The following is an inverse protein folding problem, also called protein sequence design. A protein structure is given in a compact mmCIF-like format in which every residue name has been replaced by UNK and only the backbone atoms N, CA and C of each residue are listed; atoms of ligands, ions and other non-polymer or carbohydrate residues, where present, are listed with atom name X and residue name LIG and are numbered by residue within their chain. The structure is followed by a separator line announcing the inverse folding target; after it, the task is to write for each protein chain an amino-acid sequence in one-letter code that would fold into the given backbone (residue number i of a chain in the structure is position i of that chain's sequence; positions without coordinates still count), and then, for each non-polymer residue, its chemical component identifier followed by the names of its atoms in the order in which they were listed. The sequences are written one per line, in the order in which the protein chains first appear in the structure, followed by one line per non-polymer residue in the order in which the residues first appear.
data_IF_774565829942
#
_entry.id   IF_774565829942
#
_cell.length_a   1.000
_cell.length_b   1.000
_cell.length_c   1.000
_cell.angle_alpha   90.00
_cell.angle_beta   90.00
_cell.angle_gamma   90.00
#
_symmetry.space_group_name_H-M   'P 1'
#
loop_
_entity.id
_entity.type
_entity.pdbx_description
1 polymer ?
#
# COMPACT_ATOMS: atom_id res chain seq x y z
N UNK A 1 23.22 -5.99 -4.08
CA UNK A 1 21.88 -5.45 -3.20
C UNK A 1 21.79 -4.82 -2.09
N UNK A 2 20.66 -3.47 -2.31
CA UNK A 2 21.28 -2.52 -1.29
C UNK A 2 20.15 -2.87 -0.46
N UNK A 3 19.68 -2.57 0.79
CA UNK A 3 19.10 -2.38 1.79
C UNK A 3 17.61 -1.91 0.84
N UNK A 4 17.53 -1.17 0.57
CA UNK A 4 16.21 -0.17 -0.02
C UNK A 4 15.86 -1.41 -1.54
N UNK A 5 16.95 -2.40 -2.27
CA UNK A 5 16.38 -3.46 -3.36
C UNK A 5 15.96 -4.37 -2.52
N UNK A 6 16.39 -4.63 -1.14
CA UNK A 6 15.58 -5.82 -0.54
C UNK A 6 14.15 -5.44 -0.22
N UNK A 7 13.75 -4.46 0.71
CA UNK A 7 12.95 -3.69 1.06
C UNK A 7 11.38 -3.34 0.06
N UNK A 8 11.70 -3.04 -1.25
CA UNK A 8 10.94 -3.17 -2.36
C UNK A 8 10.61 -4.35 -2.97
N UNK A 9 11.75 -5.39 -2.84
CA UNK A 9 11.31 -6.78 -3.00
C UNK A 9 10.28 -7.03 -1.93
N UNK A 10 10.45 -6.96 -1.01
CA UNK A 10 9.27 -7.93 0.10
C UNK A 10 8.48 -6.82 0.02
N UNK A 11 8.15 -5.30 0.37
CA UNK A 11 7.20 -4.73 -0.33
C UNK A 11 6.16 -5.17 -1.48
N UNK A 12 7.26 -5.43 -2.31
CA UNK A 12 6.21 -6.04 -3.72
C UNK A 12 5.33 -7.77 -3.38
N UNK A 13 5.86 -8.48 -2.49
CA UNK A 13 5.52 -9.59 -2.06
C UNK A 13 4.00 -9.66 -0.91
N UNK A 14 4.03 -8.12 -0.90
CA UNK A 14 3.16 -7.47 0.01
C UNK A 14 3.21 -7.94 1.56
N UNK A 15 4.17 -8.01 1.89
CA UNK A 15 4.42 -8.15 3.55
C UNK A 15 4.03 -6.98 4.08
N UNK A 16 3.62 -7.59 5.74
CA UNK A 16 3.22 -6.23 6.55
C UNK A 16 4.76 -5.83 7.16
N UNK A 17 4.76 -4.50 6.93
CA UNK A 17 5.82 -3.72 7.61
C UNK A 17 6.12 -4.01 9.01
N UNK A 18 5.48 -4.83 10.08
CA UNK A 18 6.05 -5.99 11.19
C UNK A 18 7.11 -6.25 10.39
N UNK A 19 6.93 -7.29 9.50
CA UNK A 19 7.96 -8.43 9.33
C UNK A 19 8.67 -8.32 8.19
N UNK A 20 8.49 -7.05 7.56
CA UNK A 20 9.70 -6.26 7.34
C UNK A 20 10.59 -5.53 8.09
N UNK A 21 9.92 -4.64 9.44
CA UNK A 21 10.52 -4.93 10.53
C UNK A 21 11.32 -5.84 11.07
N UNK A 22 11.05 -6.98 11.19
CA UNK A 22 11.44 -7.91 11.54
C UNK A 22 12.60 -8.37 10.65
N UNK A 23 12.63 -8.94 9.50
CA UNK A 23 13.93 -9.54 8.65
C UNK A 23 14.95 -8.80 8.42
N UNK A 24 14.75 -7.07 8.05
CA UNK A 24 15.94 -6.34 8.37
C UNK A 24 16.06 -5.39 10.51
N UNK A 25 15.69 -6.38 11.29
CA UNK A 25 16.05 -6.05 12.67
C UNK A 25 15.90 -4.36 12.87
N UNK A 26 14.97 -3.96 12.23
CA UNK A 26 14.26 -2.46 12.30
C UNK A 26 12.84 -2.47 13.38
N UNK A 27 12.93 -1.03 13.74
CA UNK A 27 11.84 -0.65 14.99
C UNK A 27 10.54 -0.76 13.59
N UNK A 28 9.66 -0.77 14.51
CA UNK A 28 8.31 -0.72 13.25
C UNK A 28 8.09 0.16 12.49
N UNK A 29 8.51 1.76 13.19
CA UNK A 29 8.40 2.85 12.86
C UNK A 29 9.14 3.43 11.52
N UNK A 30 10.20 2.60 11.83
CA UNK A 30 11.94 2.83 10.35
C UNK A 30 11.10 2.13 9.30
N UNK A 31 10.55 1.41 9.72
CA UNK A 31 9.71 0.04 8.20
C UNK A 31 8.61 0.76 7.75
N UNK A 32 7.71 1.17 8.88
CA UNK A 32 6.74 2.05 8.02
C UNK A 32 7.32 3.39 7.24
N UNK A 33 8.33 4.04 7.75
CA UNK A 33 8.58 4.86 6.85
C UNK A 33 9.74 4.56 6.02
N UNK A 34 10.27 3.34 5.65
CA UNK A 34 10.82 3.50 4.32
C UNK A 34 9.67 2.77 3.97
N UNK A 35 8.84 1.74 4.03
CA UNK A 35 7.71 1.73 2.96
C UNK A 35 7.00 2.82 2.54
N UNK A 36 6.71 3.44 3.29
CA UNK A 36 5.94 4.12 2.88
C UNK A 36 6.48 5.24 1.92
N UNK A 37 7.67 5.82 1.70
CA UNK A 37 8.69 6.18 0.60
C UNK A 37 8.64 5.25 -0.65
N UNK A 38 9.08 3.78 -0.25
CA UNK A 38 8.89 2.94 -1.54
C UNK A 38 7.83 3.37 -2.11
N UNK A 39 6.47 2.75 -1.75
CA UNK A 39 5.21 2.72 -2.12
C UNK A 39 4.79 4.25 -3.10
N UNK A 40 5.35 5.12 -2.40
CA UNK A 40 5.09 6.43 -3.15
C UNK A 40 5.97 6.43 -4.54
N UNK A 41 7.28 6.07 -4.04
CA UNK A 41 7.86 5.81 -5.32
C UNK A 41 7.51 4.81 -6.56
N UNK A 42 6.24 4.09 -6.16
CA UNK A 42 5.75 2.89 -7.10
C UNK A 42 4.85 3.90 -7.36
N UNK A 43 4.10 4.60 -6.83
CA UNK A 43 2.95 5.24 -7.33
C UNK A 43 3.86 6.47 -8.11
N UNK A 44 4.98 6.90 -8.00
CA UNK A 44 5.00 8.16 -9.10
C UNK A 44 5.63 7.43 -10.52
N UNK A 45 6.02 6.56 -9.89
CA UNK A 45 6.89 5.76 -11.21
C UNK A 45 5.63 4.77 -12.23
N UNK A 46 4.63 4.92 -11.68
CA UNK A 46 3.24 4.58 -12.65
C UNK A 46 3.02 5.52 -13.68
N UNK A 47 2.97 4.70 -14.86
CA UNK A 47 2.61 5.35 -16.00
C UNK A 47 0.58 5.16 -16.21
N UNK A 48 0.25 6.73 -16.27
CA UNK A 48 -1.00 6.23 -16.46
C UNK A 48 -1.64 5.87 -17.45
N UNK A 49 -2.30 4.85 -17.95
CA UNK A 49 -2.14 4.23 -19.54
C UNK A 49 -3.54 5.13 -19.88
N UNK A 50 -3.61 5.55 -21.31
CA UNK A 50 -5.29 6.22 -21.98
C UNK A 50 -5.68 5.00 -22.03
N UNK A 51 -7.19 4.60 -21.71
CA UNK A 51 -8.08 3.62 -21.74
C UNK A 51 -8.54 4.15 -22.88
N UNK A 52 -8.98 3.37 -24.03
CA UNK A 52 -10.19 3.46 -25.12
C UNK A 52 -11.05 2.25 -25.53
N UNK A 53 -11.88 2.55 -26.00
CA UNK A 53 -13.04 0.78 -26.39
C UNK A 53 -13.96 0.71 -25.33
N UNK A 54 -13.80 -0.36 -25.31
CA UNK A 54 -14.77 -1.29 -23.79
C UNK A 54 -13.81 -1.33 -23.05
N UNK A 55 -13.77 -0.88 -21.41
CA UNK A 55 -12.82 -1.29 -20.82
C UNK A 55 -13.66 -1.89 -19.67
N UNK A 56 -12.81 -3.22 -19.10
CA UNK A 56 -13.73 -4.04 -18.05
C UNK A 56 -13.13 -3.18 -16.84
N UNK A 57 -14.01 -3.10 -15.65
CA UNK A 57 -13.45 -2.49 -14.63
C UNK A 57 -13.79 -3.59 -13.33
N UNK A 58 -12.53 -4.47 -12.51
CA UNK A 58 -12.96 -4.70 -11.54
C UNK A 58 -12.77 -4.27 -10.09
N UNK A 59 -14.02 -4.56 -9.57
CA UNK A 59 -14.27 -3.78 -8.03
C UNK A 59 -13.86 -4.40 -6.88
N UNK A 60 -13.01 -3.98 -6.18
CA UNK A 60 -12.67 -4.34 -4.65
C UNK A 60 -12.53 -3.34 -3.69
N UNK A 61 -13.26 -4.44 -2.43
CA UNK A 61 -14.02 -3.78 -1.58
C UNK A 61 -12.93 -4.18 -0.22
N UNK A 62 -11.98 -2.67 0.21
CA UNK A 62 -11.08 -2.82 1.53
C UNK A 62 -11.65 -2.17 2.63
N UNK A 63 -12.06 -3.04 3.73
CA UNK A 63 -11.73 -2.93 5.56
C UNK A 63 -11.12 -1.63 5.19
N UNK A 64 -10.77 0.07 5.60
CA UNK A 64 -9.95 0.20 6.03
C UNK A 64 -10.10 0.29 7.86
N UNK A 65 -8.76 0.07 8.72
CA UNK A 65 -9.61 -0.07 9.94
C UNK A 65 -8.92 1.44 10.10
N UNK A 66 -9.38 2.02 11.20
CA UNK A 66 -9.42 3.17 11.97
C UNK A 66 -9.18 2.70 13.28
N UNK A 67 -7.77 2.07 13.50
CA UNK A 67 -7.16 1.87 14.86
C UNK A 67 -8.41 1.35 15.71
N UNK A 68 -9.77 0.78 15.36
CA UNK A 68 -10.27 0.12 16.36
C UNK A 68 -11.75 1.12 16.30
N UNK A 69 -11.85 2.38 15.49
CA UNK A 69 -12.52 3.09 14.97
C UNK A 69 -13.57 3.21 14.31
N UNK A 70 -13.66 2.29 13.36
CA UNK A 70 -14.02 2.64 12.18
C UNK A 70 -15.48 3.31 12.05
N UNK A 71 -16.33 3.29 12.67
CA UNK A 71 -17.51 4.09 12.67
C UNK A 71 -17.35 5.60 13.00
N UNK A 72 -16.13 6.12 12.72
CA UNK A 72 -15.64 7.85 12.47
C UNK A 72 -15.13 7.91 11.10
N UNK A 73 -15.00 6.72 10.17
CA UNK A 73 -14.66 6.41 8.50
C UNK A 73 -15.27 6.41 7.82
N UNK A 74 -16.53 5.62 8.21
CA UNK A 74 -17.58 5.27 7.15
C UNK A 74 -18.35 6.27 7.19
N UNK A 75 -17.99 6.40 5.44
CA UNK A 75 -18.35 7.17 4.30
C UNK A 75 -19.61 5.91 4.25
N UNK A 76 -21.08 7.05 3.89
CA UNK A 76 -22.27 6.65 3.03
C UNK A 76 -21.42 6.23 2.19
N UNK A 77 -22.42 4.92 1.16
CA UNK A 77 -22.29 5.05 -0.63
C UNK A 77 -23.35 5.72 -0.97
N UNK A 78 -22.67 7.55 -1.31
CA UNK A 78 -23.20 8.50 -2.13
C UNK A 78 -23.35 7.30 -3.38
N UNK A 79 -24.10 6.59 -4.07
CA UNK A 79 -24.30 6.54 -4.93
C UNK A 79 -26.22 5.90 -5.12
N UNK A 80 -27.43 7.10 -5.10
CA UNK A 80 -28.21 7.07 -4.81
C UNK A 80 -28.51 8.15 -5.96
#
# INVERSE_FOLDING_TARGET
MTMLDRCLYLVGLNLSNRQIAHEFSLNEDDAQSMTLSLRQGVVDASITSTLAGTVEIDEVYLVAGHKGQSDLVRKMSAWT
#
